data_IF_556427244836
#
_entry.id   IF_556427244836
#
_cell.length_a   1.000
_cell.length_b   1.000
_cell.length_c   1.000
_cell.angle_alpha   90.00
_cell.angle_beta   90.00
_cell.angle_gamma   90.00
#
_symmetry.space_group_name_H-M   'P 1'
#
loop_
_entity.id
_entity.type
_entity.pdbx_description
1 polymer ?
#
# COMPACT_ATOMS: atom_id res chain seq x y z
N UNK A 1 0.98 -16.35 15.57
CA UNK A 1 2.26 -16.01 13.75
C UNK A 1 1.30 -14.37 13.72
N UNK A 2 2.34 -13.58 13.12
CA UNK A 2 2.05 -12.63 12.57
C UNK A 2 1.84 -13.27 10.96
N UNK A 3 0.53 -13.18 10.38
CA UNK A 3 0.13 -13.71 9.03
C UNK A 3 0.62 -12.42 8.42
N UNK A 4 1.94 -12.79 7.93
CA UNK A 4 1.75 -11.45 6.59
C UNK A 4 1.64 -12.25 5.15
N UNK A 5 0.73 -12.89 5.10
CA UNK A 5 0.32 -13.68 3.88
C UNK A 5 -0.56 -12.54 2.74
N UNK A 6 -1.29 -11.76 3.28
CA UNK A 6 -2.09 -10.85 3.04
C UNK A 6 -1.43 -10.17 2.41
N UNK A 7 -0.19 -9.28 3.11
CA UNK A 7 0.24 -8.38 1.89
C UNK A 7 1.71 -9.17 0.73
N UNK A 8 1.58 -9.93 1.09
CA UNK A 8 2.69 -10.89 -0.08
C UNK A 8 1.58 -11.48 -1.05
N UNK A 9 0.83 -11.89 -0.61
CA UNK A 9 -0.12 -12.03 -1.94
C UNK A 9 -0.57 -10.90 -2.43
N UNK A 10 -1.05 -9.29 -1.97
CA UNK A 10 -1.46 -8.41 -2.15
C UNK A 10 -0.06 -7.88 -3.46
N UNK A 11 1.43 -8.03 -2.75
CA UNK A 11 2.61 -7.77 -3.60
C UNK A 11 2.39 -8.70 -5.20
N UNK A 12 2.20 -9.61 -4.70
CA UNK A 12 2.18 -10.69 -6.39
C UNK A 12 0.73 -10.20 -6.86
N UNK A 13 -0.31 -9.40 -6.57
CA UNK A 13 -1.42 -9.33 -7.20
C UNK A 13 -0.61 -7.75 -8.05
N UNK A 14 -0.05 -6.91 -7.46
CA UNK A 14 0.79 -5.91 -7.99
C UNK A 14 1.32 -5.93 -8.84
N UNK A 15 2.58 -6.96 -8.82
CA UNK A 15 3.33 -7.65 -9.96
C UNK A 15 2.57 -8.37 -11.30
N UNK A 16 1.60 -8.67 -11.38
CA UNK A 16 0.76 -9.31 -11.94
C UNK A 16 0.20 -8.37 -12.94
N UNK A 17 -0.24 -7.30 -12.44
CA UNK A 17 -1.38 -6.41 -12.88
C UNK A 17 -0.45 -5.15 -13.40
N UNK A 18 0.70 -5.14 -12.76
CA UNK A 18 1.58 -4.36 -13.46
C UNK A 18 2.93 -5.13 -14.69
N UNK A 19 2.39 -6.02 -14.77
CA UNK A 19 3.01 -7.12 -15.92
C UNK A 19 2.00 -6.71 -17.56
N UNK A 20 0.90 -6.70 -17.17
CA UNK A 20 0.01 -6.34 -17.81
C UNK A 20 -0.11 -4.60 -18.55
N UNK A 21 -0.02 -4.93 -19.96
CA UNK A 21 -0.42 -3.90 -20.59
C UNK A 21 -0.88 -2.11 -20.30
N UNK A 22 -1.23 -1.20 -20.66
CA UNK A 22 -1.88 -0.20 -19.74
C UNK A 22 -2.95 -0.16 -20.52
N UNK A 23 -3.50 -1.05 -21.98
CA UNK A 23 -4.94 -1.17 -22.16
C UNK A 23 -5.84 -2.37 -21.74
N UNK A 24 -4.80 -3.55 -21.16
CA UNK A 24 -5.48 -4.77 -21.05
C UNK A 24 -6.58 -5.05 -20.46
N UNK A 25 -6.50 -3.96 -18.88
CA UNK A 25 -7.51 -3.89 -17.93
C UNK A 25 -8.98 -3.23 -18.64
N UNK A 26 -8.59 -1.60 -18.36
CA UNK A 26 -10.10 -1.09 -19.00
C UNK A 26 -9.82 0.06 -19.85
N UNK A 27 -10.25 0.55 -20.94
CA UNK A 27 -9.99 1.85 -21.17
C UNK A 27 -11.17 2.35 -21.10
N UNK A 28 -11.38 3.90 -20.90
CA UNK A 28 -12.59 4.52 -20.79
C UNK A 28 -12.48 5.38 -21.72
N UNK A 29 -14.22 5.79 -22.37
CA UNK A 29 -14.08 6.53 -23.57
C UNK A 29 -13.04 7.70 -23.31
N UNK A 30 -13.56 8.50 -21.85
CA UNK A 30 -12.52 9.72 -22.01
C UNK A 30 -11.02 9.61 -21.64
N UNK A 31 -10.34 9.70 -22.38
CA UNK A 31 -9.06 9.82 -22.06
C UNK A 31 -8.42 10.61 -20.79
N UNK A 32 -8.76 11.52 -21.30
CA UNK A 32 -8.09 12.28 -19.65
C UNK A 32 -8.37 11.65 -18.68
N UNK A 33 -9.55 11.05 -18.33
CA UNK A 33 -10.52 10.54 -16.69
C UNK A 33 -9.59 9.40 -16.90
N UNK A 34 -9.39 8.35 -18.32
CA UNK A 34 -9.08 7.02 -17.47
C UNK A 34 -7.37 7.47 -17.28
N UNK A 35 -6.64 8.40 -17.87
CA UNK A 35 -5.52 8.77 -17.67
C UNK A 35 -5.20 9.10 -15.84
N UNK A 36 -6.13 9.77 -15.39
CA UNK A 36 -6.42 10.26 -13.96
C UNK A 36 -6.80 9.30 -12.95
N UNK A 37 -7.91 8.54 -13.68
CA UNK A 37 -8.40 7.57 -12.66
C UNK A 37 -7.00 6.69 -12.62
N UNK A 38 -5.88 6.10 -13.31
CA UNK A 38 -4.91 5.00 -13.40
C UNK A 38 -3.78 5.21 -12.84
N UNK A 39 -3.39 7.05 -12.75
CA UNK A 39 -2.56 7.39 -11.70
C UNK A 39 -2.88 7.58 -10.39
N UNK A 40 -4.16 7.85 -10.12
CA UNK A 40 -5.10 7.64 -8.92
C UNK A 40 -4.71 6.37 -8.29
N UNK A 41 -5.04 5.69 -8.74
CA UNK A 41 -4.97 4.20 -8.74
C UNK A 41 -3.60 3.97 -8.01
N UNK A 42 -2.08 4.41 -8.51
CA UNK A 42 -1.08 3.86 -8.34
C UNK A 42 -0.93 4.54 -6.67
N UNK A 43 -1.50 5.69 -6.62
CA UNK A 43 -1.36 6.27 -5.24
C UNK A 43 -1.94 5.43 -3.91
N UNK A 44 -3.26 5.07 -4.11
CA UNK A 44 -3.87 4.17 -3.74
C UNK A 44 -3.91 2.98 -3.48
N UNK A 45 -2.79 1.59 -4.29
CA UNK A 45 -2.29 0.52 -4.42
C UNK A 45 -1.27 0.53 -3.32
N UNK A 46 -0.01 1.71 -3.40
CA UNK A 46 0.70 1.48 -2.53
C UNK A 46 0.26 1.97 -0.81
N UNK A 47 -0.74 3.07 -1.03
CA UNK A 47 -1.29 3.26 0.71
C UNK A 47 -1.81 1.62 1.01
N UNK A 48 -2.71 0.80 0.35
CA UNK A 48 -3.49 0.02 0.83
C UNK A 48 -2.39 -0.86 1.27
N UNK A 49 -1.35 -1.54 0.36
CA UNK A 49 0.23 -2.26 0.43
C UNK A 49 0.35 -1.87 2.33
N UNK A 50 0.95 -0.56 2.69
CA UNK A 50 1.55 -0.38 3.45
C UNK A 50 -0.04 -0.47 4.86
N UNK A 51 -1.23 -0.39 4.53
CA UNK A 51 -2.13 -0.80 5.63
C UNK A 51 -2.01 -2.39 5.64
N UNK A 52 -2.33 -2.97 4.71
CA UNK A 52 -1.80 -4.66 4.97
C UNK A 52 -0.52 -5.18 5.82
N UNK A 53 0.17 -4.46 5.30
CA UNK A 53 1.48 -5.00 6.53
C UNK A 53 0.96 -4.25 8.23
N UNK A 54 0.15 -3.20 8.50
CA UNK A 54 0.27 -2.59 9.57
C UNK A 54 -1.14 -3.39 10.29
N UNK A 55 -1.87 -3.97 9.64
CA UNK A 55 -3.00 -4.66 10.05
C UNK A 55 -2.55 -6.13 11.13
N UNK A 56 -1.84 -6.81 10.45
CA UNK A 56 -1.36 -8.43 11.36
C UNK A 56 -0.43 -7.40 12.16
N UNK A 57 0.02 -6.88 12.29
CA UNK A 57 1.37 -6.05 13.40
C UNK A 57 0.27 -5.77 14.48
N UNK A 58 -0.66 -4.92 14.36
CA UNK A 58 -1.25 -4.21 14.77
C UNK A 58 -2.23 -5.43 15.84
N UNK A 59 -2.99 -6.12 15.08
CA UNK A 59 -3.62 -7.20 15.63
C UNK A 59 -2.85 -8.15 16.86
N UNK A 60 -1.45 -8.45 16.60
CA UNK A 60 -0.50 -9.26 17.25
C UNK A 60 0.30 -8.58 18.37
N UNK A 61 -0.11 -7.47 18.49
CA UNK A 61 0.47 -6.29 19.50
C UNK A 61 1.97 -6.10 18.32
N UNK A 62 2.59 -6.35 18.08
CA UNK A 62 3.99 -5.80 17.35
C UNK A 62 3.62 -4.58 16.60
N UNK A 63 2.52 -3.45 16.59
CA UNK A 63 2.37 -2.10 15.90
C UNK A 63 3.37 -1.59 16.81
N UNK A 64 4.31 -1.12 16.44
CA UNK A 64 4.99 -0.14 17.53
C UNK A 64 5.47 1.16 16.37
N UNK A 65 5.72 1.95 16.77
CA UNK A 65 6.39 3.15 16.02
C UNK A 65 7.78 2.67 14.67
N UNK A 66 8.61 1.99 15.32
CA UNK A 66 9.96 1.56 14.50
C UNK A 66 9.40 0.65 13.48
N UNK A 67 8.66 -0.69 13.67
CA UNK A 67 7.82 -1.25 12.67
C UNK A 67 6.44 -0.79 11.78
N UNK A 68 5.84 0.32 11.98
CA UNK A 68 5.43 0.87 10.96
C UNK A 68 6.55 2.06 10.36
N UNK A 69 7.24 2.06 10.32
CA UNK A 69 7.96 2.77 9.79
C UNK A 69 9.06 1.83 9.21
N UNK A 70 9.30 0.94 9.27
CA UNK A 70 10.04 -0.03 8.91
C UNK A 70 9.49 -0.50 7.54
N UNK A 71 8.35 -0.93 7.59
CA UNK A 71 6.93 -1.41 6.46
C UNK A 71 6.33 -0.69 6.02
N UNK A 72 6.47 1.13 6.17
CA UNK A 72 6.54 2.02 4.96
C UNK A 72 7.73 1.88 3.92
N UNK A 73 8.84 1.98 4.65
CA UNK A 73 9.93 2.12 3.79
C UNK A 73 10.50 0.63 3.00
N UNK A 74 9.80 -0.38 3.56
CA UNK A 74 9.58 -1.72 2.60
C UNK A 74 8.11 -1.11 1.39
N UNK A 75 7.09 -0.31 1.45
CA UNK A 75 6.28 -0.22 0.41
C UNK A 75 6.83 0.80 -0.17
N UNK A 76 7.76 1.82 -0.12
CA UNK A 76 7.75 2.69 -0.26
C UNK A 76 8.94 2.08 -1.67
N UNK A 77 10.10 1.33 -0.94
CA UNK A 77 10.89 0.16 -2.09
C UNK A 77 10.13 -0.63 -3.13
N UNK A 78 9.41 -1.52 -2.84
CA UNK A 78 8.29 -2.06 -3.19
C UNK A 78 7.97 -1.08 -4.89
N UNK A 79 7.34 0.17 -3.96
CA UNK A 79 6.96 0.70 -5.30
C UNK A 79 8.01 1.35 -6.28
N UNK A 80 9.23 1.28 -6.08
CA UNK A 80 10.61 1.71 -7.01
C UNK A 80 10.96 0.16 -7.79
N UNK A 81 10.52 -0.69 -6.88
CA UNK A 81 10.69 -1.77 -7.77
C UNK A 81 9.45 -2.33 -8.86
N UNK A 82 8.56 -2.03 -8.69
CA UNK A 82 7.38 -1.77 -9.35
C UNK A 82 7.52 -1.02 -10.64
N UNK A 83 8.07 -0.08 -10.11
CA UNK A 83 8.17 1.28 -11.37
C UNK A 83 9.76 0.76 -12.15
N UNK A 84 10.55 0.08 -12.04
CA UNK A 84 11.32 -0.43 -13.05
C UNK A 84 10.95 -2.08 -13.83
N UNK A 85 9.99 -2.75 -12.94
CA UNK A 85 9.13 -3.44 -13.68
C UNK A 85 8.56 -3.01 -14.82
N UNK A 86 8.17 -2.16 -14.57
CA UNK A 86 6.84 -1.73 -15.86
C UNK A 86 7.47 -1.00 -16.54
N UNK A 87 8.71 0.00 -16.24
CA UNK A 87 9.57 -0.38 -17.25
C UNK A 87 10.32 -1.31 -18.49
N UNK A 88 10.43 -2.12 -18.36
CA UNK A 88 9.81 -3.58 -19.12
C UNK A 88 9.11 -3.47 -20.30
N UNK A 89 7.85 -3.59 -19.43
CA UNK A 89 6.36 -3.64 -19.87
C UNK A 89 6.41 -2.86 -21.43
N UNK A 90 6.39 -3.48 -22.53
CA UNK A 90 5.56 -2.71 -23.73
C UNK A 90 4.49 -1.86 -23.86
N UNK A 91 4.34 -0.88 -24.03
CA UNK A 91 3.06 0.09 -24.18
C UNK A 91 2.95 0.66 -22.64
N UNK A 92 3.93 0.14 -21.42
CA UNK A 92 3.74 0.98 -20.03
C UNK A 92 4.75 2.27 -19.99
N UNK A 93 4.73 3.24 -19.83
CA UNK A 93 5.58 4.35 -19.30
C UNK A 93 5.98 4.36 -17.71
N UNK A 94 6.80 4.26 -17.52
CA UNK A 94 7.39 4.25 -15.88
C UNK A 94 8.33 5.57 -15.67
N UNK A 95 7.71 6.30 -15.06
CA UNK A 95 8.27 7.67 -14.36
C UNK A 95 8.91 7.50 -13.50
N UNK A 96 9.38 8.75 -12.85
CA UNK A 96 10.05 9.27 -11.48
C UNK A 96 8.75 9.66 -10.76
N UNK A 97 7.67 10.19 -11.74
CA UNK A 97 6.68 11.02 -11.02
C UNK A 97 5.61 9.76 -10.58
N UNK A 98 5.64 9.07 -10.94
CA UNK A 98 5.18 7.80 -10.71
C UNK A 98 5.55 6.94 -9.26
N UNK A 99 6.58 6.82 -9.40
CA UNK A 99 7.52 7.04 -7.93
C UNK A 99 6.91 7.49 -6.70
N UNK A 100 6.95 9.06 -7.41
CA UNK A 100 6.38 9.97 -6.38
C UNK A 100 5.08 9.67 -5.61
N UNK A 101 4.14 9.48 -6.85
CA UNK A 101 2.64 9.16 -5.94
C UNK A 101 2.89 7.81 -5.28
N UNK A 102 3.63 6.82 -5.61
CA UNK A 102 3.52 5.55 -4.74
C UNK A 102 3.92 6.24 -3.38
N UNK A 103 4.54 6.95 -3.70
CA UNK A 103 5.65 7.67 -1.75
C UNK A 103 4.46 8.10 -1.53
N UNK A 104 3.79 9.39 -1.71
CA UNK A 104 3.00 10.25 -1.37
C UNK A 104 1.93 9.23 -0.69
N UNK A 105 1.20 7.86 -1.41
CA UNK A 105 0.35 7.12 -0.66
C UNK A 105 0.54 6.68 0.28
N UNK A 106 1.89 5.68 0.46
CA UNK A 106 2.69 5.53 1.78
C UNK A 106 2.55 6.20 2.75
N UNK A 107 3.35 7.93 2.57
CA UNK A 107 3.40 8.61 3.44
C UNK A 107 1.88 9.11 3.91
N UNK A 108 1.30 9.76 3.04
CA UNK A 108 0.03 9.94 3.36
C UNK A 108 -0.85 9.00 4.76
N UNK A 109 -0.70 7.56 3.88
CA UNK A 109 -0.52 6.15 5.17
C UNK A 109 0.02 5.80 6.14
N UNK A 110 0.73 6.00 6.30
CA UNK A 110 1.80 6.26 7.58
C UNK A 110 1.43 7.24 8.51
N UNK A 111 1.28 8.88 8.08
CA UNK A 111 0.85 9.63 8.22
C UNK A 111 -0.26 9.53 9.51
N UNK A 112 -1.60 9.18 8.43
CA UNK A 112 -2.51 8.93 9.44
C UNK A 112 -3.04 7.50 10.44
N UNK A 113 -2.25 6.76 9.84
CA UNK A 113 -1.57 5.87 11.68
C UNK A 113 -0.84 6.12 12.40
N UNK A 114 0.31 7.15 12.37
CA UNK A 114 0.80 7.62 13.07
C UNK A 114 -0.25 8.77 14.11
N UNK A 115 -0.47 9.59 13.52
CA UNK A 115 -2.00 10.21 14.08
C UNK A 115 -2.80 9.70 15.07
N UNK A 116 -3.45 9.00 13.85
CA UNK A 116 -4.72 8.18 15.08
C UNK A 116 -4.48 7.06 15.79
N UNK A 117 -3.38 6.19 15.06
CA UNK A 117 -3.26 5.05 16.65
C UNK A 117 -2.17 5.23 17.41
N UNK A 118 -1.39 6.25 17.38
CA UNK A 118 0.21 6.28 18.59
C UNK A 118 -0.52 7.67 18.85
N UNK A 119 -1.24 8.69 18.42
CA UNK A 119 -1.62 9.84 19.02
C UNK A 119 -2.36 10.23 19.51
N UNK A 120 -3.72 9.96 18.76
CA UNK A 120 -4.81 9.94 19.55
C UNK A 120 -5.99 8.70 19.86
N UNK A 121 -5.07 7.63 19.48
CA UNK A 121 -5.14 5.96 20.16
C UNK A 121 -6.97 5.96 19.91
N UNK A 122 -7.59 6.24 18.61
CA UNK A 122 -8.93 6.46 18.18
C UNK A 122 -9.00 6.02 17.26
N UNK A 123 -8.20 5.23 16.27
CA UNK A 123 -8.37 4.30 15.15
C UNK A 123 -9.04 3.07 14.98
N UNK A 124 -9.54 3.07 13.88
CA UNK A 124 -9.96 1.19 13.67
C UNK A 124 -9.31 0.70 14.53
N UNK A 125 -7.89 0.50 14.25
CA UNK A 125 -6.83 -0.35 14.61
C UNK A 125 -6.48 -0.21 16.10
N UNK A 126 -7.03 0.19 16.73
CA UNK A 126 -7.00 0.52 18.14
C UNK A 126 -8.08 -0.18 18.63
N UNK A 127 -9.15 -0.20 18.17
CA UNK A 127 -10.39 -0.96 18.07
C UNK A 127 -9.89 -2.40 18.23
N UNK A 128 -9.47 -2.48 16.45
CA UNK A 128 -8.61 -4.04 17.06
C UNK A 128 -8.23 -4.57 17.15
N UNK A 129 -7.30 -4.04 17.82
CA UNK A 129 -5.91 -4.36 18.93
C UNK A 129 -6.71 -4.66 20.33
N UNK A 130 -7.57 -3.95 20.96
CA UNK A 130 -7.79 -4.11 22.26
C UNK A 130 -9.18 -5.43 21.92
N UNK A 131 -9.68 -5.39 21.02
CA UNK A 131 -10.45 -6.52 20.77
C UNK A 131 -9.83 -8.07 21.05
N UNK A 132 -8.93 -7.94 19.81
CA UNK A 132 -8.24 -9.12 20.25
C UNK A 132 -7.57 -9.38 20.98
N UNK A 133 -6.65 -8.37 21.86
CA UNK A 133 -6.09 -8.37 23.31
C UNK A 133 -7.23 -9.11 24.41
N UNK A 134 -8.53 -8.96 24.19
CA UNK A 134 -9.41 -9.33 25.32
C UNK A 134 -10.04 -10.84 25.33
N UNK A 135 -9.50 -11.27 23.56
CA UNK A 135 -9.94 -12.76 23.41
C UNK A 135 -8.99 -13.67 24.09
N UNK A 136 -7.61 -12.91 23.86
CA UNK A 136 -6.41 -13.92 23.75
C UNK A 136 -5.73 -14.16 25.12
N UNK A 137 -6.80 -13.16 26.42
CA UNK A 137 -6.32 -13.12 28.05
C UNK A 137 -7.10 -13.82 28.37
#
# INVERSE_FOLDING_TARGET
>A
YVSLALPIVYMIAIWVMSSLPHNAVIELPNSKIDVFLKESLHLVEFAILYILFVIPLAISGKLTFKTSMIVAIISALYGITDEIHQSFVPYRSATLIDVTKDWIGVIAAWAHVRYHYFHRQKSILNKLTNYYAKITN
#
